data_IF_040592710530
#
_entry.id   IF_040592710530
#
_cell.length_a   1.000
_cell.length_b   1.000
_cell.length_c   1.000
_cell.angle_alpha   90.00
_cell.angle_beta   90.00
_cell.angle_gamma   90.00
#
_symmetry.space_group_name_H-M   'P 1'
#
loop_
_entity.id
_entity.type
_entity.pdbx_description
1 polymer ?
#
# COMPACT_ATOMS: atom_id res chain seq x y z
N UNK A 1 -4.91 22.26 -8.26
CA UNK A 1 -3.64 21.36 -9.06
C UNK A 1 -2.34 22.13 -8.65
N UNK A 2 -1.37 21.40 -7.40
CA UNK A 2 -0.18 21.60 -7.12
C UNK A 2 0.46 21.12 -8.14
N UNK A 3 0.85 21.15 -9.14
CA UNK A 3 1.83 20.59 -9.96
C UNK A 3 3.23 20.69 -9.17
N UNK A 4 3.56 19.19 -8.58
CA UNK A 4 4.90 19.01 -7.96
C UNK A 4 6.02 19.47 -8.83
N UNK A 5 6.49 20.92 -8.25
CA UNK A 5 7.52 21.48 -8.88
C UNK A 5 8.83 20.46 -9.04
N UNK A 6 9.13 20.46 -9.97
CA UNK A 6 10.01 20.08 -11.11
C UNK A 6 12.05 19.74 -10.25
N UNK A 7 11.59 19.90 -8.75
CA UNK A 7 12.69 19.72 -8.23
C UNK A 7 12.56 19.00 -6.41
N UNK A 8 11.45 18.30 -6.47
CA UNK A 8 11.07 17.49 -5.01
C UNK A 8 11.19 16.16 -5.20
N UNK A 9 12.28 15.48 -5.38
CA UNK A 9 12.60 14.08 -5.32
C UNK A 9 11.69 13.19 -4.38
N UNK A 10 10.41 12.85 -4.82
CA UNK A 10 9.65 11.74 -3.95
C UNK A 10 10.44 10.30 -3.67
N UNK A 11 10.54 10.52 -2.35
CA UNK A 11 11.45 9.15 -1.79
C UNK A 11 10.77 7.89 -1.17
N UNK A 12 10.88 7.14 -2.43
CA UNK A 12 10.13 5.76 -1.59
C UNK A 12 11.24 5.04 -0.37
N UNK A 13 10.09 4.66 0.43
CA UNK A 13 11.13 3.83 1.83
C UNK A 13 10.85 2.77 1.25
N UNK A 14 12.21 1.74 1.12
CA UNK A 14 11.47 0.13 0.99
C UNK A 14 11.54 -0.39 2.80
N UNK A 15 10.63 -0.86 2.83
CA UNK A 15 10.29 -1.77 4.16
C UNK A 15 10.61 -2.91 4.33
N UNK A 16 11.64 -3.34 4.76
CA UNK A 16 11.65 -5.17 5.07
C UNK A 16 11.66 -5.58 6.75
N UNK A 17 11.61 -6.87 7.05
CA UNK A 17 11.74 -6.77 8.12
C UNK A 17 12.95 -6.53 9.68
N UNK A 18 13.81 -5.57 8.97
CA UNK A 18 14.74 -5.26 9.61
C UNK A 18 14.45 -4.03 10.28
N UNK A 19 13.81 -3.05 9.39
CA UNK A 19 13.74 -2.02 9.19
C UNK A 19 11.44 -1.56 9.46
N UNK A 20 10.96 -2.74 9.69
CA UNK A 20 9.74 -2.63 9.88
C UNK A 20 9.32 -2.16 10.94
N UNK A 21 9.99 -2.07 12.36
CA UNK A 21 9.42 -1.14 13.52
C UNK A 21 10.11 0.59 13.32
N UNK A 22 10.90 0.90 12.69
CA UNK A 22 11.59 1.88 12.71
C UNK A 22 10.45 2.99 11.54
N UNK A 23 10.04 2.50 10.56
CA UNK A 23 9.24 2.53 9.45
C UNK A 23 8.23 3.06 10.38
N UNK A 24 7.36 2.08 10.86
CA UNK A 24 6.09 2.03 11.77
C UNK A 24 6.03 3.39 12.73
N UNK A 25 7.30 3.39 13.45
CA UNK A 25 7.46 4.40 14.10
C UNK A 25 6.94 5.91 13.51
N UNK A 26 7.84 6.13 12.40
CA UNK A 26 7.63 7.32 11.87
C UNK A 26 5.96 7.39 10.68
N UNK A 27 5.72 6.65 10.87
CA UNK A 27 4.32 6.36 10.34
C UNK A 27 3.20 7.19 11.50
N UNK A 28 3.60 6.59 12.48
CA UNK A 28 3.25 7.17 13.66
C UNK A 28 2.60 8.43 13.57
N UNK A 29 4.12 8.82 13.57
CA UNK A 29 4.38 10.68 14.04
C UNK A 29 3.80 11.29 12.55
N UNK A 30 3.56 10.94 11.68
CA UNK A 30 2.82 11.36 10.71
C UNK A 30 1.16 11.51 10.29
N UNK A 31 0.64 10.23 10.74
CA UNK A 31 -0.37 9.87 10.33
C UNK A 31 -1.82 10.64 11.30
N UNK A 32 -1.42 11.95 11.99
CA UNK A 32 -2.67 12.25 12.41
C UNK A 32 -2.82 14.10 11.71
N UNK A 33 -1.80 13.68 10.93
CA UNK A 33 -1.25 14.80 10.18
C UNK A 33 -1.58 14.89 8.48
N UNK A 34 -1.41 13.74 8.44
CA UNK A 34 -1.25 13.20 6.96
C UNK A 34 -2.33 12.14 7.16
N UNK A 35 -3.95 12.03 7.30
CA UNK A 35 -4.78 11.07 7.36
C UNK A 35 -5.09 10.55 6.12
N UNK A 36 -5.00 11.33 4.88
CA UNK A 36 -5.58 10.80 3.69
C UNK A 36 -3.87 9.06 3.47
N UNK A 37 -4.87 8.28 3.10
CA UNK A 37 -4.17 6.97 2.93
C UNK A 37 -4.61 6.63 1.73
N UNK A 38 -3.49 6.54 0.84
CA UNK A 38 -3.36 5.74 -0.81
C UNK A 38 -2.86 4.33 -0.85
N UNK A 39 -3.47 3.33 -0.67
CA UNK A 39 -3.19 1.70 -0.69
C UNK A 39 -3.08 1.06 -2.05
N UNK A 40 -1.83 0.13 -2.34
CA UNK A 40 -1.79 -0.74 -3.60
C UNK A 40 -1.03 -2.15 -2.97
N UNK A 41 -1.57 -2.67 -3.50
CA UNK A 41 -0.98 -4.32 -3.06
C UNK A 41 -0.95 -5.26 -4.40
N UNK A 42 0.52 -5.57 -4.53
CA UNK A 42 1.27 -6.52 -5.27
C UNK A 42 0.88 -8.17 -4.43
N UNK A 43 0.39 -9.24 -5.55
CA UNK A 43 0.29 -10.70 -4.76
C UNK A 43 0.03 -11.43 -6.58
N UNK A 44 0.14 -12.61 -6.44
CA UNK A 44 0.49 -13.51 -7.49
C UNK A 44 -0.74 -13.64 -8.53
N UNK A 45 -1.82 -12.55 -8.80
CA UNK A 45 -2.99 -12.62 -9.41
C UNK A 45 -4.02 -13.76 -8.87
N UNK A 46 -4.64 -13.96 -9.98
CA UNK A 46 -6.11 -14.69 -9.94
C UNK A 46 -5.68 -16.13 -10.13
N UNK A 47 -5.43 -17.31 -8.86
CA UNK A 47 -5.15 -18.41 -9.24
C UNK A 47 -6.52 -19.48 -9.30
N UNK A 48 -7.86 -19.03 -8.30
CA UNK A 48 -8.72 -20.07 -7.86
C UNK A 48 -9.72 -19.47 -8.56
N UNK A 49 -10.62 -20.27 -9.26
CA UNK A 49 -12.06 -19.50 -10.03
C UNK A 49 -13.22 -20.31 -9.26
N UNK A 50 -14.19 -20.19 -8.56
CA UNK A 50 -14.74 -21.08 -7.81
C UNK A 50 -16.31 -21.61 -8.88
N UNK A 51 -16.02 -22.75 -9.03
CA UNK A 51 -17.45 -23.57 -9.21
C UNK A 51 -18.63 -23.58 -8.40
N UNK A 52 -19.97 -23.46 -9.23
CA UNK A 52 -21.04 -23.67 -8.50
C UNK A 52 -22.19 -22.48 -8.76
N UNK A 53 -23.25 -22.75 -8.40
CA UNK A 53 -24.47 -21.74 -9.16
C UNK A 53 -24.29 -20.24 -8.07
N UNK A 54 -24.32 -19.29 -8.69
CA UNK A 54 -23.97 -18.09 -7.98
C UNK A 54 -25.16 -17.33 -8.63
N UNK A 55 -26.07 -16.28 -7.27
CA UNK A 55 -27.18 -15.90 -7.29
C UNK A 55 -27.31 -14.68 -8.55
N UNK A 56 -25.82 -14.25 -8.73
CA UNK A 56 -25.32 -12.66 -9.80
C UNK A 56 -23.83 -12.84 -9.62
N UNK A 57 -23.33 -11.91 -10.68
CA UNK A 57 -22.24 -11.80 -10.68
C UNK A 57 -20.89 -11.13 -9.97
N UNK A 58 -21.53 -10.23 -8.99
CA UNK A 58 -21.11 -10.21 -7.82
C UNK A 58 -20.29 -10.90 -6.71
N UNK A 59 -21.78 -11.72 -6.68
CA UNK A 59 -21.59 -13.38 -5.69
C UNK A 59 -19.86 -13.86 -6.40
N UNK A 60 -20.24 -14.17 -7.35
CA UNK A 60 -19.11 -14.75 -8.25
C UNK A 60 -17.64 -13.95 -7.80
N UNK A 61 -17.65 -12.61 -8.29
CA UNK A 61 -16.40 -12.24 -8.34
C UNK A 61 -16.04 -11.62 -6.74
N UNK A 62 -16.92 -12.05 -5.63
CA UNK A 62 -16.72 -11.69 -4.50
C UNK A 62 -16.01 -13.10 -3.67
N UNK A 63 -16.45 -14.17 -4.27
CA UNK A 63 -16.20 -15.56 -3.62
C UNK A 63 -14.75 -15.84 -5.03
N UNK A 64 -14.64 -15.13 -5.29
CA UNK A 64 -13.47 -15.51 -6.17
C UNK A 64 -12.21 -14.67 -5.77
N UNK A 65 -12.77 -13.38 -5.15
CA UNK A 65 -12.02 -12.66 -4.55
C UNK A 65 -11.02 -13.01 -3.46
N UNK A 66 -12.24 -13.74 -2.91
CA UNK A 66 -12.34 -14.33 -0.67
C UNK A 66 -10.93 -15.74 -1.14
N UNK A 67 -11.69 -16.32 -2.12
CA UNK A 67 -10.82 -17.49 -2.44
C UNK A 67 -9.31 -17.58 -3.02
N UNK A 68 -8.98 -16.11 -3.42
CA UNK A 68 -8.14 -16.29 -4.02
C UNK A 68 -6.99 -15.05 -2.46
N UNK A 69 -7.80 -14.06 -2.00
CA UNK A 69 -7.03 -13.55 -0.84
C UNK A 69 -6.85 -14.61 0.74
N UNK A 70 -7.71 -15.84 0.53
CA UNK A 70 -7.42 -16.67 2.15
C UNK A 70 -6.32 -17.61 1.06
N UNK A 71 -5.71 -17.96 0.19
CA UNK A 71 -5.10 -18.86 -0.52
C UNK A 71 -3.99 -18.33 -0.89
N UNK A 72 -3.18 -16.96 -1.02
CA UNK A 72 -2.40 -16.94 -1.57
C UNK A 72 -2.06 -15.32 -0.54
N UNK A 73 -0.24 -15.59 -0.64
CA UNK A 73 0.32 -14.40 0.12
C UNK A 73 0.48 -13.18 -0.90
N UNK A 74 0.31 -12.22 0.24
CA UNK A 74 0.74 -10.70 -0.35
C UNK A 74 1.93 -10.86 -0.56
N UNK A 75 2.52 -10.20 -1.58
CA UNK A 75 4.14 -9.56 -2.19
C UNK A 75 4.36 -8.57 -1.36
N UNK A 76 3.52 -7.76 -1.85
CA UNK A 76 4.16 -6.22 -1.33
C UNK A 76 2.65 -5.69 -0.95
N UNK A 77 2.81 -4.45 -0.15
CA UNK A 77 2.21 -4.09 0.36
C UNK A 77 2.87 -2.22 0.11
N UNK A 78 2.05 -1.62 -1.13
CA UNK A 78 2.46 -0.09 -1.10
C UNK A 78 1.49 1.16 -0.12
N UNK A 79 2.14 2.14 0.73
CA UNK A 79 1.00 2.63 1.52
C UNK A 79 1.66 4.09 1.29
N UNK A 80 1.03 5.41 0.78
CA UNK A 80 1.00 6.57 0.10
C UNK A 80 0.65 7.72 1.28
N UNK A 81 0.83 8.44 2.38
CA UNK A 81 0.36 9.55 2.92
C UNK A 81 -0.13 10.97 2.58
N UNK A 82 -0.98 11.49 2.37
CA UNK A 82 -1.54 13.19 2.42
C UNK A 82 -1.87 13.40 3.31
N UNK A 83 -2.17 14.91 3.30
CA UNK A 83 -2.70 15.75 3.84
C UNK A 83 -4.25 16.17 3.01
N UNK A 84 -5.41 16.77 3.63
CA UNK A 84 -6.39 17.45 2.44
C UNK A 84 -5.91 18.22 1.34
N UNK A 85 -4.98 18.61 1.26
CA UNK A 85 -4.26 19.15 0.32
C UNK A 85 -3.70 18.88 -1.13
N UNK A 86 -3.20 17.13 -0.22
CA UNK A 86 -2.48 16.21 -1.23
C UNK A 86 -0.80 17.12 -1.03
N UNK A 87 -0.79 17.28 0.04
CA UNK A 87 1.02 17.37 0.38
C UNK A 87 1.07 15.77 0.80
N UNK A 88 2.36 16.12 0.77
CA UNK A 88 3.27 14.60 1.50
C UNK A 88 4.16 15.10 2.51
N UNK A 89 4.22 14.54 3.87
CA UNK A 89 5.30 14.55 4.84
C UNK A 89 6.69 14.62 4.25
N UNK A 90 7.44 15.03 5.33
CA UNK A 90 9.09 14.96 4.72
C UNK A 90 9.71 13.78 5.69
N UNK A 91 9.20 13.28 6.30
CA UNK A 91 9.88 11.84 6.74
C UNK A 91 11.34 12.40 7.75
N UNK A 92 11.28 13.53 8.14
CA UNK A 92 12.76 13.56 9.11
C UNK A 92 13.71 13.82 8.15
N UNK A 93 13.78 13.57 6.87
CA UNK A 93 14.69 14.30 5.64
C UNK A 93 14.20 15.94 4.82
N UNK A 94 15.29 16.27 4.11
CA UNK A 94 14.83 17.38 3.20
C UNK A 94 14.01 17.20 2.17
N UNK A 95 13.49 15.93 1.80
CA UNK A 95 12.53 15.12 0.74
C UNK A 95 11.12 14.84 1.14
N UNK A 96 9.72 14.82 0.61
CA UNK A 96 8.64 14.10 0.55
C UNK A 96 8.65 12.69 0.19
N UNK A 97 8.98 11.87 1.31
CA UNK A 97 8.91 10.55 2.09
C UNK A 97 7.95 9.57 1.50
N UNK A 98 6.99 9.13 0.66
CA UNK A 98 6.17 8.71 0.78
C UNK A 98 5.34 7.49 0.20
N UNK A 99 6.38 6.63 -0.49
CA UNK A 99 5.27 5.46 -0.64
C UNK A 99 6.76 3.94 0.42
N UNK A 100 5.68 3.53 0.96
CA UNK A 100 6.08 2.31 2.19
C UNK A 100 6.32 1.49 1.39
N UNK A 101 6.70 0.59 0.65
CA UNK A 101 6.86 -1.09 0.41
C UNK A 101 7.30 -1.80 0.90
N UNK A 102 6.37 -2.37 1.64
CA UNK A 102 6.74 -3.46 2.53
C UNK A 102 7.07 -5.04 1.68
N UNK A 103 7.99 -5.31 0.96
CA UNK A 103 8.36 -6.86 0.71
C UNK A 103 8.48 -7.80 0.91
N UNK A 104 7.76 -8.90 1.00
CA UNK A 104 8.36 -9.75 1.10
C UNK A 104 9.35 -10.87 0.31
N UNK A 105 10.88 -11.35 0.83
CA UNK A 105 11.30 -12.25 0.27
C UNK A 105 10.55 -13.38 0.39
N UNK A 106 10.32 -13.98 -1.24
CA UNK A 106 10.03 -15.46 -1.16
C UNK A 106 11.20 -16.32 -1.18
N UNK A 107 10.97 -17.35 0.04
CA UNK A 107 11.53 -17.94 0.07
C UNK A 107 10.58 -19.43 -0.26
#
# INVERSE_FOLDING_TARGET
MSILSKGDSIHIREVWNDNLDEEFALIRDIVDRFNYIAMDTEFPSVVLRPVGNFKNINDYNYQTLKDNVDMLKLIQLGLTFSDEDGNLPTCGTDKSCLRFNLKRLVG
#
